data_IF_682644091444
#
_entry.id   IF_682644091444
#
_cell.length_a   1.000
_cell.length_b   1.000
_cell.length_c   1.000
_cell.angle_alpha   90.00
_cell.angle_beta   90.00
_cell.angle_gamma   90.00
#
_symmetry.space_group_name_H-M   'P 1'
#
loop_
_entity.id
_entity.type
_entity.pdbx_description
1 polymer ?
#
# COMPACT_ATOMS: atom_id res chain seq x y z
N UNK A 1 17.22 -8.22 -29.65
CA UNK A 1 16.03 -8.90 -29.09
C UNK A 1 15.22 -8.04 -28.28
N UNK A 2 13.91 -7.85 -28.43
CA UNK A 2 13.33 -7.46 -27.56
C UNK A 2 13.72 -7.34 -26.20
N UNK A 3 13.29 -5.85 -25.21
CA UNK A 3 13.91 -6.70 -23.62
C UNK A 3 12.06 -7.54 -23.30
N UNK A 4 12.67 -7.92 -21.90
CA UNK A 4 11.06 -8.61 -21.83
C UNK A 4 10.20 -7.90 -20.82
N UNK A 5 9.24 -8.31 -20.80
CA UNK A 5 7.60 -7.64 -20.48
C UNK A 5 7.89 -7.59 -18.99
N UNK A 6 8.02 -6.49 -18.30
CA UNK A 6 8.45 -6.05 -17.20
C UNK A 6 7.05 -5.65 -16.15
N UNK A 7 6.58 -6.26 -15.12
CA UNK A 7 5.52 -5.94 -14.12
C UNK A 7 6.51 -5.97 -12.94
N UNK A 8 5.60 -4.59 -11.96
CA UNK A 8 5.99 -4.34 -10.58
C UNK A 8 4.96 -5.29 -10.01
N UNK A 9 4.90 -6.01 -8.57
CA UNK A 9 4.16 -6.35 -8.26
C UNK A 9 4.29 -5.89 -6.83
N UNK A 10 3.72 -4.80 -6.41
CA UNK A 10 3.31 -4.57 -4.82
C UNK A 10 1.83 -4.10 -4.05
N UNK A 11 2.27 -3.77 -3.34
CA UNK A 11 0.73 -4.12 -2.08
C UNK A 11 1.05 -3.35 -0.83
N UNK A 12 0.07 -3.31 0.12
CA UNK A 12 -0.13 -2.98 1.36
C UNK A 12 0.70 -1.36 1.51
N UNK A 13 0.14 -0.46 0.96
CA UNK A 13 0.24 1.44 0.84
C UNK A 13 -0.22 1.96 1.91
N UNK A 14 -1.38 1.66 2.68
CA UNK A 14 -1.83 2.07 3.61
C UNK A 14 -2.07 3.70 3.76
N UNK A 15 -2.10 4.20 2.25
CA UNK A 15 -2.09 5.93 2.70
C UNK A 15 -3.54 5.77 2.76
N UNK A 16 -3.42 7.30 3.66
CA UNK A 16 -4.90 7.73 3.89
C UNK A 16 -4.99 9.54 3.71
N UNK A 17 -5.91 10.05 4.09
CA UNK A 17 -6.30 11.45 4.17
C UNK A 17 -5.06 12.13 4.81
N UNK A 18 -4.35 11.40 6.07
CA UNK A 18 -3.34 11.93 6.79
C UNK A 18 -1.83 11.31 6.28
N UNK A 19 -1.56 10.26 5.95
CA UNK A 19 -0.66 9.60 5.40
C UNK A 19 0.00 8.93 7.44
N UNK A 20 -0.69 8.97 8.06
CA UNK A 20 -0.35 8.07 9.42
C UNK A 20 -1.18 6.52 9.11
N UNK A 21 -0.30 5.66 9.05
CA UNK A 21 -0.47 4.18 8.87
C UNK A 21 -1.64 3.89 10.44
N UNK A 22 -2.22 2.93 10.06
CA UNK A 22 -2.78 2.06 10.87
C UNK A 22 -2.30 2.15 12.75
N UNK A 23 -0.84 1.72 12.63
CA UNK A 23 -0.17 1.28 13.31
C UNK A 23 -0.07 2.96 14.10
N UNK A 24 0.70 3.52 13.61
CA UNK A 24 0.82 5.28 14.05
C UNK A 24 -0.59 5.79 14.61
N UNK A 25 -1.97 5.77 13.99
CA UNK A 25 -3.20 6.15 14.75
C UNK A 25 -3.36 5.60 15.59
N UNK A 26 -2.86 4.40 15.91
CA UNK A 26 -2.98 3.70 17.24
C UNK A 26 -2.39 4.23 18.35
N UNK A 27 -1.32 4.76 17.99
CA UNK A 27 -0.38 5.48 18.97
C UNK A 27 -1.17 7.18 18.66
N UNK A 28 -1.64 7.94 18.10
CA UNK A 28 -1.97 9.45 18.19
C UNK A 28 -3.39 9.07 18.79
N UNK A 29 -4.06 8.14 18.59
CA UNK A 29 -5.19 8.23 19.53
C UNK A 29 -5.04 8.13 21.40
N UNK A 30 -4.20 8.00 21.51
CA UNK A 30 -3.52 7.78 23.07
C UNK A 30 -3.02 9.11 23.49
N UNK A 31 -2.76 9.79 22.11
CA UNK A 31 -1.57 11.35 22.19
C UNK A 31 -2.50 12.52 21.59
N UNK A 32 -3.86 12.02 20.82
CA UNK A 32 -4.70 13.50 20.31
C UNK A 32 -5.77 14.03 21.47
N UNK A 33 -5.19 14.39 21.99
CA UNK A 33 -6.48 15.47 23.11
C UNK A 33 -6.46 16.49 22.11
N UNK A 34 -8.08 16.54 22.07
CA UNK A 34 -8.96 17.94 21.11
C UNK A 34 -8.64 19.02 21.97
N UNK A 35 -7.66 19.95 20.61
CA UNK A 35 -7.31 21.24 21.97
C UNK A 35 -8.58 21.58 22.03
N UNK A 36 -9.74 21.50 22.51
CA UNK A 36 -10.36 22.13 22.59
C UNK A 36 -10.70 23.69 23.76
N UNK A 37 -9.32 24.12 23.62
CA UNK A 37 -9.61 25.39 24.49
C UNK A 37 -7.34 25.88 24.19
N UNK A 38 -7.68 26.50 22.32
CA UNK A 38 -6.32 27.68 22.28
C UNK A 38 -6.76 28.82 22.78
N UNK A 39 -6.84 28.71 23.91
CA UNK A 39 -7.03 30.54 24.53
C UNK A 39 -5.71 31.24 24.56
N UNK A 40 -5.65 31.85 23.83
CA UNK A 40 -4.61 33.19 23.72
C UNK A 40 -3.81 32.96 25.25
N UNK A 41 -4.21 33.17 25.95
CA UNK A 41 -3.78 33.20 27.55
C UNK A 41 -3.04 32.22 27.91
N UNK A 42 -3.19 30.81 27.10
CA UNK A 42 -2.26 29.66 27.59
C UNK A 42 -1.74 29.50 26.49
N UNK A 43 -1.25 29.81 25.22
CA UNK A 43 -0.62 29.00 24.02
C UNK A 43 0.04 30.66 23.52
N UNK A 44 1.13 30.38 23.09
CA UNK A 44 1.67 31.17 22.09
C UNK A 44 1.99 30.88 20.58
N UNK A 45 1.28 31.60 19.76
CA UNK A 45 0.98 31.29 18.29
C UNK A 45 3.11 31.54 17.50
N UNK A 46 3.70 30.83 17.03
CA UNK A 46 4.62 30.86 17.14
C UNK A 46 4.75 31.01 15.27
N UNK A 47 3.39 30.18 14.48
CA UNK A 47 3.85 30.41 13.36
C UNK A 47 2.41 30.07 12.76
N UNK A 48 1.49 30.26 11.65
CA UNK A 48 -0.03 30.18 11.03
C UNK A 48 0.30 30.85 9.85
N UNK A 49 -0.31 29.70 8.87
CA UNK A 49 -0.62 29.37 7.69
C UNK A 49 -1.70 28.81 7.24
N UNK A 50 -2.52 29.43 6.38
CA UNK A 50 -3.82 28.79 5.85
C UNK A 50 -4.32 28.07 7.23
N UNK A 51 -4.65 28.95 7.76
CA UNK A 51 -5.44 27.87 9.29
C UNK A 51 -4.74 26.90 9.91
N UNK A 52 -3.17 26.43 10.11
CA UNK A 52 -2.52 26.04 10.46
C UNK A 52 -2.04 26.76 11.50
N UNK A 53 -1.62 26.65 12.43
CA UNK A 53 -1.21 27.23 13.84
C UNK A 53 -0.36 26.23 14.26
N UNK A 54 1.35 26.54 14.87
CA UNK A 54 2.31 25.85 15.80
C UNK A 54 2.07 26.87 17.03
N UNK A 55 1.84 26.14 18.19
CA UNK A 55 1.35 26.46 19.23
C UNK A 55 2.75 26.23 20.49
N UNK A 56 2.95 27.04 21.70
CA UNK A 56 3.88 27.02 22.70
C UNK A 56 3.10 27.20 23.84
N UNK A 57 2.96 26.44 24.65
CA UNK A 57 2.21 26.09 25.65
C UNK A 57 2.80 27.36 26.59
N UNK A 58 2.53 28.44 27.04
CA UNK A 58 3.55 29.42 27.84
C UNK A 58 4.11 28.88 29.51
N UNK A 59 3.30 27.84 30.21
CA UNK A 59 3.48 27.69 31.19
C UNK A 59 3.92 26.37 31.51
N UNK A 60 4.19 25.72 30.35
CA UNK A 60 5.05 24.59 30.45
C UNK A 60 6.61 24.51 30.30
N UNK A 61 7.40 24.23 31.77
CA UNK A 61 9.19 24.32 31.67
C UNK A 61 9.94 24.14 30.48
N UNK A 62 9.36 23.60 29.57
CA UNK A 62 9.92 23.02 28.49
C UNK A 62 9.21 23.19 27.34
N UNK A 63 8.12 24.19 26.96
CA UNK A 63 7.31 25.19 25.93
C UNK A 63 7.06 24.32 24.94
N UNK A 64 6.18 22.95 25.37
CA UNK A 64 5.74 21.82 23.99
C UNK A 64 4.84 22.58 22.94
N UNK A 65 5.31 22.29 22.36
CA UNK A 65 5.27 22.63 20.96
C UNK A 65 4.01 21.99 20.33
N UNK A 66 2.97 22.21 19.51
CA UNK A 66 1.56 21.68 19.02
C UNK A 66 1.44 22.03 17.67
N UNK A 67 1.40 21.34 16.70
CA UNK A 67 0.60 21.59 15.41
C UNK A 67 -0.74 21.42 15.63
N UNK A 68 -1.87 22.60 15.07
CA UNK A 68 -3.06 22.33 15.13
C UNK A 68 -3.29 22.67 13.50
N UNK A 69 -4.48 21.83 13.36
CA UNK A 69 -4.85 21.71 12.32
C UNK A 69 -6.23 22.94 11.39
N UNK A 70 -7.22 23.54 10.75
CA UNK A 70 -7.96 24.08 10.49
C UNK A 70 -9.12 23.69 10.85
N UNK A 71 -9.27 22.45 11.56
CA UNK A 71 -10.52 22.07 12.33
C UNK A 71 -10.06 22.45 13.80
N UNK A 72 -9.08 22.75 14.38
CA UNK A 72 -8.59 22.67 15.36
C UNK A 72 -7.98 21.14 16.19
N UNK A 73 -7.38 20.26 15.36
CA UNK A 73 -7.01 19.17 15.64
C UNK A 73 -5.53 19.34 15.76
N UNK A 74 -4.93 18.85 16.95
CA UNK A 74 -4.22 18.37 17.27
C UNK A 74 -3.14 18.05 16.45
N UNK A 75 -1.84 18.00 16.05
CA UNK A 75 -0.76 17.12 15.33
C UNK A 75 0.82 17.02 16.45
N UNK A 76 1.33 16.18 16.20
CA UNK A 76 2.48 15.86 17.01
C UNK A 76 3.57 16.55 16.41
N UNK A 77 4.38 17.39 16.93
CA UNK A 77 5.62 17.88 15.84
C UNK A 77 6.81 16.65 15.95
N UNK A 78 7.22 15.96 14.72
CA UNK A 78 7.97 15.33 15.43
C UNK A 78 9.20 15.53 15.66
N UNK A 79 10.02 14.54 16.79
CA UNK A 79 11.09 15.39 17.77
C UNK A 79 12.46 15.33 16.32
N UNK A 80 13.53 16.07 16.51
CA UNK A 80 14.63 15.70 15.73
C UNK A 80 15.75 15.03 16.06
N UNK A 81 15.81 14.10 15.48
CA UNK A 81 16.96 12.55 15.09
C UNK A 81 17.99 13.20 14.95
N UNK A 82 18.80 12.66 15.91
CA UNK A 82 20.30 13.14 16.12
C UNK A 82 20.77 12.71 14.48
N UNK A 83 21.52 13.94 14.12
CA UNK A 83 22.48 14.28 12.93
C UNK A 83 21.32 14.64 11.85
N UNK A 84 19.95 15.21 11.53
CA UNK A 84 19.13 15.95 11.13
C UNK A 84 19.34 17.57 11.21
N UNK A 85 20.18 17.70 12.12
CA UNK A 85 19.97 18.97 13.03
C UNK A 85 19.43 20.18 11.93
N UNK A 86 19.41 20.40 10.98
CA UNK A 86 19.06 22.07 10.13
C UNK A 86 17.63 22.65 10.34
N UNK A 87 16.53 21.92 10.60
CA UNK A 87 15.38 22.59 10.82
C UNK A 87 14.94 22.87 12.35
N UNK A 88 14.20 23.96 12.79
CA UNK A 88 13.78 24.29 14.20
C UNK A 88 12.89 23.72 14.09
N UNK A 89 12.32 23.28 15.27
CA UNK A 89 10.43 22.88 15.49
C UNK A 89 9.69 23.27 14.74
N UNK A 90 9.46 24.60 14.51
CA UNK A 90 8.46 25.20 13.76
C UNK A 90 8.41 25.02 12.52
N UNK A 91 9.61 25.22 11.73
CA UNK A 91 10.13 24.25 10.13
C UNK A 91 9.27 23.09 10.39
N UNK A 92 10.01 22.68 10.58
CA UNK A 92 9.36 20.85 10.99
C UNK A 92 7.69 21.00 11.06
N UNK A 93 7.37 21.70 11.73
CA UNK A 93 5.83 21.79 12.02
C UNK A 93 4.99 22.20 10.61
N UNK A 94 5.77 22.92 10.28
CA UNK A 94 5.34 24.02 8.48
C UNK A 94 5.32 23.11 7.82
N UNK A 95 6.17 22.42 7.68
CA UNK A 95 6.54 21.04 6.86
C UNK A 95 5.96 19.86 6.71
N UNK A 96 5.52 20.01 7.98
CA UNK A 96 4.17 18.56 8.60
C UNK A 96 2.55 19.24 7.63
N UNK A 97 2.57 20.48 7.60
CA UNK A 97 1.35 21.08 7.31
C UNK A 97 0.74 21.13 5.86
N UNK A 98 1.98 21.57 5.23
CA UNK A 98 2.43 21.70 4.03
C UNK A 98 1.95 20.18 3.32
N UNK A 99 2.22 19.40 3.86
CA UNK A 99 2.46 18.09 3.84
C UNK A 99 0.46 17.61 3.91
N UNK A 100 0.11 17.63 5.07
CA UNK A 100 -1.24 17.38 5.66
C UNK A 100 -2.34 18.16 4.22
N UNK A 101 -2.01 19.69 4.19
CA UNK A 101 -2.36 20.33 2.91
C UNK A 101 -2.26 19.98 1.76
N UNK A 102 -1.30 19.27 1.35
CA UNK A 102 -0.93 18.99 -0.39
C UNK A 102 -1.92 17.24 -0.47
N UNK A 103 -2.24 16.72 0.37
CA UNK A 103 -2.93 15.37 0.36
C UNK A 103 -4.55 16.02 0.22
N UNK A 104 -5.01 16.93 0.77
CA UNK A 104 -6.38 17.32 0.63
C UNK A 104 -6.22 17.91 -0.81
N UNK A 105 -5.34 18.44 -1.77
CA UNK A 105 -5.01 18.69 -3.08
C UNK A 105 -4.07 17.64 -3.64
N UNK A 106 -4.71 16.83 -4.85
CA UNK A 106 -4.14 16.00 -5.73
C UNK A 106 -3.31 16.40 -6.22
N UNK A 107 -3.70 17.64 -7.17
CA UNK A 107 -3.18 18.44 -7.89
C UNK A 107 -1.56 19.01 -7.30
N UNK A 108 -1.67 19.49 -6.41
CA UNK A 108 0.20 19.73 -5.83
C UNK A 108 0.78 17.97 -5.13
N UNK A 109 0.06 16.94 -5.24
CA UNK A 109 0.76 15.93 -4.64
C UNK A 109 1.59 15.48 -6.36
N UNK A 110 1.28 16.15 -7.68
CA UNK A 110 2.25 16.25 -8.81
C UNK A 110 2.94 17.02 -8.54
N UNK A 111 3.34 17.78 -8.01
CA UNK A 111 3.82 18.88 -7.46
C UNK A 111 4.96 18.67 -6.41
N UNK A 112 5.00 17.49 -5.87
CA UNK A 112 5.55 16.69 -4.99
C UNK A 112 7.23 16.77 -5.14
N UNK A 113 7.70 17.74 -4.32
CA UNK A 113 8.88 18.48 -5.05
C UNK A 113 10.23 18.08 -5.04
N UNK A 114 11.29 18.38 -5.61
CA UNK A 114 12.89 17.87 -5.56
C UNK A 114 13.14 16.97 -4.63
N UNK A 115 13.74 15.88 -5.23
CA UNK A 115 14.83 14.86 -3.87
C UNK A 115 14.94 15.41 -2.66
N UNK A 116 15.35 16.73 -2.21
CA UNK A 116 15.60 17.31 -0.83
C UNK A 116 14.51 17.47 -0.39
N UNK A 117 13.11 18.54 -0.45
CA UNK A 117 12.32 18.50 -0.07
C UNK A 117 11.44 16.89 0.62
N UNK A 118 11.38 16.20 -0.62
CA UNK A 118 11.13 14.73 0.00
C UNK A 118 12.05 13.96 1.37
N UNK A 119 12.88 14.90 0.81
CA UNK A 119 13.84 14.36 2.20
C UNK A 119 13.66 14.65 3.38
N UNK A 120 13.33 15.87 3.61
CA UNK A 120 13.05 16.67 4.71
C UNK A 120 11.80 16.41 5.24
N UNK A 121 10.47 16.00 4.26
CA UNK A 121 9.66 15.31 4.85
C UNK A 121 9.47 13.80 5.87
N UNK A 122 10.19 13.14 4.89
CA UNK A 122 10.30 11.47 5.31
C UNK A 122 11.20 12.16 6.49
N UNK A 123 12.48 13.03 7.10
CA UNK A 123 12.67 13.23 8.08
C UNK A 123 11.99 13.47 9.05
N UNK A 124 10.90 14.79 8.86
CA UNK A 124 10.20 15.11 9.58
C UNK A 124 9.27 14.07 10.18
N UNK A 125 8.67 12.94 9.68
CA UNK A 125 7.47 12.54 9.39
C UNK A 125 8.23 10.55 8.92
N UNK A 126 8.94 10.28 9.62
CA UNK A 126 9.45 9.04 8.38
C UNK A 126 8.35 7.46 8.33
N UNK A 127 7.45 8.23 9.41
CA UNK A 127 6.19 6.83 9.14
C UNK A 127 5.31 6.67 8.09
N UNK A 128 5.36 8.36 7.32
CA UNK A 128 4.43 8.94 6.26
C UNK A 128 4.06 7.92 5.06
N UNK A 129 2.88 6.97 5.30
CA UNK A 129 2.82 6.31 4.23
C UNK A 129 2.63 7.30 2.82
N UNK A 130 1.71 8.17 2.83
CA UNK A 130 1.62 9.17 1.68
C UNK A 130 2.49 9.43 1.08
N UNK A 131 3.62 9.88 1.78
CA UNK A 131 5.46 10.77 1.53
C UNK A 131 5.92 9.25 0.75
N UNK A 132 5.85 8.13 1.70
CA UNK A 132 6.41 6.76 1.10
C UNK A 132 5.98 6.54 -0.01
N UNK A 133 4.35 6.82 -0.39
CA UNK A 133 3.97 5.90 -1.13
C UNK A 133 4.60 7.05 -3.08
N UNK A 134 4.70 7.83 -2.83
CA UNK A 134 5.37 9.32 -4.07
C UNK A 134 6.66 8.52 -4.03
N UNK A 135 7.43 8.31 -3.31
CA UNK A 135 8.89 7.91 -3.61
C UNK A 135 8.93 6.60 -4.25
N UNK A 136 8.03 5.33 -3.41
CA UNK A 136 8.10 4.29 -4.28
C UNK A 136 7.49 4.49 -5.24
N UNK A 137 6.61 5.19 -5.80
CA UNK A 137 5.99 5.34 -7.21
C UNK A 137 7.16 5.75 -8.28
N UNK A 138 8.12 6.64 -7.95
CA UNK A 138 9.40 7.29 -8.41
C UNK A 138 10.18 6.04 -8.84
N UNK A 139 10.68 5.11 -7.63
CA UNK A 139 11.65 3.81 -8.01
C UNK A 139 10.80 2.38 -8.82
N UNK A 140 9.17 2.72 -8.67
CA UNK A 140 8.59 1.67 -9.82
C UNK A 140 9.28 2.58 -11.38
N UNK A 141 8.97 3.86 -11.10
CA UNK A 141 9.37 3.97 -13.04
C UNK A 141 10.97 4.05 -13.07
N UNK A 142 11.70 3.98 -12.21
CA UNK A 142 13.21 4.27 -12.34
C UNK A 142 13.39 2.45 -12.86
N UNK A 143 12.83 2.00 -12.11
CA UNK A 143 12.80 0.35 -12.80
C UNK A 143 12.52 -0.04 -14.23
N UNK A 144 12.09 0.95 -15.00
CA UNK A 144 11.32 0.68 -16.34
C UNK A 144 10.77 -0.72 -16.42
N UNK A 145 9.42 -0.81 -15.79
CA UNK A 145 8.25 -1.78 -15.64
C UNK A 145 7.06 -1.00 -16.62
N UNK A 146 6.60 -2.00 -17.56
CA UNK A 146 5.70 -1.82 -18.18
C UNK A 146 4.56 -1.32 -17.85
N UNK A 147 4.05 -2.53 -16.57
CA UNK A 147 2.85 -2.68 -16.07
C UNK A 147 3.06 -2.82 -14.37
N UNK A 148 1.95 -2.22 -13.59
CA UNK A 148 1.91 -2.46 -12.47
C UNK A 148 0.59 -2.94 -11.89
N UNK A 149 0.72 -3.69 -11.14
CA UNK A 149 -0.62 -4.53 -10.30
C UNK A 149 -0.30 -4.35 -8.69
N UNK A 150 -1.53 -4.17 -8.24
CA UNK A 150 -1.32 -3.72 -6.80
C UNK A 150 -2.13 -4.42 -6.34
N UNK A 151 -2.18 -5.34 -5.49
CA UNK A 151 -2.31 -6.21 -4.49
C UNK A 151 -3.25 -5.92 -3.63
N UNK A 152 -3.61 -5.09 -3.34
CA UNK A 152 -4.60 -4.61 -1.66
C UNK A 152 -3.97 -3.71 -1.10
N UNK A 153 -4.44 -3.63 0.08
CA UNK A 153 -4.34 -2.55 1.12
C UNK A 153 -4.11 -1.33 0.79
N UNK A 154 -4.33 -0.61 -0.32
CA UNK A 154 -4.00 0.71 -0.83
C UNK A 154 -4.09 2.03 0.34
N UNK A 155 -5.20 1.80 0.85
CA UNK A 155 -5.66 2.85 1.90
C UNK A 155 -6.46 2.39 2.64
N UNK A 156 -6.29 3.28 3.81
CA UNK A 156 -6.77 2.61 5.28
C UNK A 156 -8.01 3.44 5.92
N UNK A 157 -8.30 4.62 5.16
CA UNK A 157 -9.60 5.07 5.20
C UNK A 157 -10.64 5.70 3.85
N UNK A 158 -10.35 5.01 2.58
CA UNK A 158 -10.40 5.19 1.30
C UNK A 158 -10.73 6.42 0.90
N UNK A 159 -10.06 7.56 1.53
CA UNK A 159 -9.58 8.76 0.62
C UNK A 159 -8.25 8.87 0.16
N UNK A 160 -7.41 7.96 0.02
CA UNK A 160 -6.00 7.83 -0.21
C UNK A 160 -5.87 7.10 -1.66
N UNK A 161 -7.12 6.83 -2.59
CA UNK A 161 -7.02 6.50 -3.61
C UNK A 161 -6.53 7.69 -4.62
N UNK A 162 -7.06 9.17 -4.67
CA UNK A 162 -6.76 10.16 -5.47
C UNK A 162 -5.20 10.42 -5.75
N UNK A 163 -4.12 10.05 -4.59
CA UNK A 163 -2.70 10.22 -4.11
C UNK A 163 -2.54 9.35 -5.30
N UNK A 164 -2.94 8.02 -4.87
CA UNK A 164 -2.42 6.34 -6.04
C UNK A 164 -2.59 6.52 -7.21
N UNK A 165 -3.75 7.27 -8.05
CA UNK A 165 -3.94 7.44 -9.21
C UNK A 165 -2.98 8.52 -10.13
N UNK A 166 -2.69 8.91 -9.10
CA UNK A 166 -1.65 10.79 -9.67
C UNK A 166 -0.33 10.23 -9.08
N UNK A 167 0.18 9.18 -8.44
CA UNK A 167 1.57 8.70 -8.18
C UNK A 167 1.55 7.72 -9.57
N UNK A 168 0.68 6.56 -9.85
CA UNK A 168 0.75 5.94 -11.26
C UNK A 168 0.37 6.32 -12.19
N UNK A 169 0.11 7.70 -12.30
CA UNK A 169 -0.56 7.79 -13.52
C UNK A 169 -0.16 7.62 -15.32
N UNK A 170 1.57 7.44 -14.86
CA UNK A 170 1.74 6.99 -16.52
C UNK A 170 1.10 5.65 -16.51
N UNK A 171 0.81 4.73 -15.55
CA UNK A 171 0.44 3.20 -16.16
C UNK A 171 -0.94 3.63 -15.92
N UNK A 172 -1.81 4.12 -15.12
CA UNK A 172 -3.04 4.32 -15.94
C UNK A 172 -3.61 4.72 -16.52
N UNK A 173 -3.36 5.94 -17.33
CA UNK A 173 -3.20 6.27 -18.71
C UNK A 173 -2.84 5.67 -19.63
N UNK A 174 -1.47 4.76 -19.52
CA UNK A 174 -1.42 3.65 -20.52
C UNK A 174 -2.71 2.59 -20.49
N UNK A 175 -3.72 2.56 -19.48
CA UNK A 175 -4.47 1.54 -19.25
C UNK A 175 -3.48 0.09 -18.90
N UNK A 176 -2.65 0.49 -17.72
CA UNK A 176 -1.43 -0.64 -17.76
C UNK A 176 -1.05 -0.89 -16.02
N UNK A 177 -2.55 -0.24 -15.14
CA UNK A 177 -2.62 -0.64 -14.13
C UNK A 177 -3.48 -1.27 -13.55
N UNK A 178 -3.51 -2.19 -12.77
CA UNK A 178 -4.31 -3.09 -12.29
C UNK A 178 -4.29 -3.19 -10.68
N UNK A 179 -5.21 -3.78 -10.39
CA UNK A 179 -5.57 -3.76 -8.34
C UNK A 179 -6.72 -4.77 -8.29
N UNK A 180 -6.33 -5.02 -7.42
CA UNK A 180 -7.97 -5.77 -6.62
C UNK A 180 -7.71 -5.37 -5.32
N UNK A 181 -8.54 -5.00 -3.91
CA UNK A 181 -8.58 -4.80 -3.06
C UNK A 181 -8.15 -5.32 -1.83
N UNK A 182 -7.74 -4.88 -1.15
CA UNK A 182 -7.14 -5.53 0.37
C UNK A 182 -8.56 -5.13 1.48
N UNK A 183 -8.41 -5.72 2.46
CA UNK A 183 -8.92 -6.08 3.23
C UNK A 183 -9.11 -4.28 4.17
N UNK A 184 -8.33 -3.66 4.34
CA UNK A 184 -8.13 -2.30 4.82
C UNK A 184 -9.30 -1.41 3.84
N UNK A 185 -9.06 -1.44 2.13
CA UNK A 185 -9.93 -0.95 1.50
C UNK A 185 -11.46 -1.02 1.91
N UNK A 186 -11.73 -2.24 2.33
CA UNK A 186 -13.30 -2.60 2.40
C UNK A 186 -13.60 -2.76 3.81
N UNK A 187 -13.08 -3.01 4.52
CA UNK A 187 -13.73 -3.81 5.95
C UNK A 187 -12.90 -2.63 7.08
N UNK A 188 -14.03 -2.24 8.15
CA UNK A 188 -13.48 -0.96 9.40
C UNK A 188 -12.73 -1.63 10.32
N UNK A 189 -11.98 -0.77 10.26
CA UNK A 189 -10.67 -0.76 11.59
C UNK A 189 -10.79 0.34 12.69
N UNK A 190 -10.77 -0.45 13.88
CA UNK A 190 -11.29 0.96 14.97
C UNK A 190 -10.25 1.64 15.09
N UNK A 191 -10.52 2.95 14.18
CA UNK A 191 -9.84 3.96 14.36
C UNK A 191 -10.34 4.56 15.39
N UNK A 192 -9.89 4.25 16.52
CA UNK A 192 -10.17 4.98 18.17
C UNK A 192 -10.28 6.94 17.89
N UNK A 193 -10.53 7.40 18.64
CA UNK A 193 -10.57 8.82 19.29
C UNK A 193 -10.13 9.85 18.46
N UNK A 194 -10.64 9.56 16.50
CA UNK A 194 -9.84 10.52 15.85
C UNK A 194 -11.22 12.01 15.67
N UNK A 195 -12.43 12.24 16.52
CA UNK A 195 -13.44 12.61 16.31
C UNK A 195 -13.93 12.86 14.75
N UNK A 196 -13.02 12.05 14.08
CA UNK A 196 -13.72 12.56 12.23
C UNK A 196 -14.95 11.36 11.88
N UNK A 197 -15.73 11.84 11.12
CA UNK A 197 -16.51 10.61 10.34
C UNK A 197 -16.04 9.38 10.07
N UNK A 198 -16.24 8.55 10.79
CA UNK A 198 -15.87 7.22 10.50
C UNK A 198 -16.50 6.53 9.18
N UNK A 199 -15.32 6.16 8.64
CA UNK A 199 -16.10 5.58 7.41
C UNK A 199 -16.97 4.30 7.54
N UNK A 200 -17.99 4.14 6.93
CA UNK A 200 -18.58 2.76 6.68
C UNK A 200 -17.97 1.55 5.48
N UNK A 201 -18.16 0.44 6.18
CA UNK A 201 -18.31 -0.71 5.14
C UNK A 201 -18.97 -0.10 3.37
N UNK A 202 -19.96 0.16 3.39
CA UNK A 202 -20.63 0.48 2.11
C UNK A 202 -19.94 1.95 1.41
N UNK A 203 -19.47 3.03 2.31
CA UNK A 203 -18.55 4.35 1.61
C UNK A 203 -17.09 3.76 1.24
N UNK A 204 -16.43 2.76 2.05
CA UNK A 204 -15.56 2.05 1.75
C UNK A 204 -15.33 1.47 0.09
N UNK A 205 -16.15 1.20 0.11
CA UNK A 205 -16.51 -0.13 -1.03
C UNK A 205 -17.19 0.89 -2.11
N UNK A 206 -18.04 1.70 -1.70
CA UNK A 206 -18.10 2.88 -3.18
C UNK A 206 -16.85 3.88 -3.60
N UNK A 207 -16.00 4.26 -2.35
CA UNK A 207 -14.54 4.69 -2.71
C UNK A 207 -14.00 3.56 -3.73
N UNK A 208 -13.86 2.40 -3.09
CA UNK A 208 -13.24 1.16 -4.29
C UNK A 208 -13.45 0.95 -5.27
N UNK A 209 -15.11 1.15 -5.73
CA UNK A 209 -15.36 0.80 -6.84
C UNK A 209 -14.96 2.35 -7.47
N UNK A 210 -15.36 2.90 -7.45
CA UNK A 210 -14.72 4.57 -7.91
C UNK A 210 -13.40 4.65 -8.29
N UNK A 211 -12.50 3.84 -7.34
CA UNK A 211 -11.12 4.02 -7.85
C UNK A 211 -10.78 2.78 -8.63
N UNK A 212 -11.27 1.86 -8.98
CA UNK A 212 -11.20 0.87 -9.65
C UNK A 212 -12.15 1.07 -10.99
N UNK A 213 -13.20 1.96 -11.30
CA UNK A 213 -13.57 2.40 -12.23
C UNK A 213 -12.52 2.86 -13.06
N UNK A 214 -11.64 4.14 -12.47
CA UNK A 214 -10.96 4.84 -12.98
C UNK A 214 -9.22 4.31 -13.81
N UNK A 215 -9.25 2.80 -13.17
CA UNK A 215 -8.20 2.09 -14.08
C UNK A 215 -8.70 1.64 -15.30
N UNK A 216 -10.09 1.39 -15.44
CA UNK A 216 -10.79 1.54 -16.95
C UNK A 216 -10.62 -0.08 -17.09
N UNK A 217 -10.48 -0.83 -15.91
CA UNK A 217 -10.36 -2.52 -16.58
C UNK A 217 -11.76 -3.49 -16.26
N UNK A 218 -12.18 -3.49 -17.08
CA UNK A 218 -13.66 -4.30 -16.77
C UNK A 218 -13.99 -5.09 -15.86
N UNK A 219 -14.67 -5.16 -15.10
CA UNK A 219 -15.09 -6.56 -13.86
C UNK A 219 -16.06 -7.21 -13.68
N UNK A 220 -15.76 -8.78 -13.86
CA UNK A 220 -17.63 -8.87 -13.74
C UNK A 220 -18.05 -8.86 -12.47
N UNK A 221 -19.54 -8.95 -12.14
CA UNK A 221 -20.48 -8.58 -11.06
C UNK A 221 -20.12 -9.32 -9.88
N UNK A 222 -18.79 -10.33 -9.38
CA UNK A 222 -18.44 -10.45 -8.56
C UNK A 222 -17.24 -10.16 -8.31
N UNK A 223 -16.60 -9.13 -8.85
CA UNK A 223 -15.89 -8.21 -8.72
C UNK A 223 -13.99 -8.92 -9.13
N UNK A 224 -14.24 -9.79 -9.95
CA UNK A 224 -13.06 -10.62 -10.75
C UNK A 224 -12.87 -9.92 -12.21
N UNK A 225 -11.72 -9.85 -12.66
CA UNK A 225 -11.16 -9.28 -13.68
C UNK A 225 -10.28 -10.16 -14.91
N UNK A 226 -10.13 -10.31 -15.78
CA UNK A 226 -9.26 -10.36 -16.66
C UNK A 226 -8.63 -9.72 -17.29
N UNK A 227 -7.00 -9.68 -17.59
CA UNK A 227 -6.69 -8.71 -18.85
C UNK A 227 -5.33 -9.54 -19.05
N UNK A 228 -5.69 -9.71 -20.67
CA UNK A 228 -4.47 -10.31 -21.46
C UNK A 228 -3.45 -9.54 -21.95
N UNK A 229 -2.34 -9.73 -21.77
CA UNK A 229 -0.65 -9.36 -22.03
C UNK A 229 0.00 -10.42 -23.62
N UNK A 230 -1.05 -9.81 -24.43
CA UNK A 230 -0.30 -10.53 -25.41
C UNK A 230 0.96 -10.50 -25.97
N UNK A 231 1.66 -9.11 -25.74
CA UNK A 231 3.03 -9.13 -26.07
C UNK A 231 4.06 -10.04 -25.05
N UNK A 232 3.68 -10.40 -23.83
CA UNK A 232 3.98 -11.37 -23.11
C UNK A 232 3.75 -12.70 -22.70
N UNK A 233 2.77 -13.22 -23.56
CA UNK A 233 2.29 -14.55 -23.66
C UNK A 233 1.42 -14.57 -22.17
N UNK A 234 0.60 -13.86 -21.85
CA UNK A 234 0.14 -13.48 -20.59
C UNK A 234 -1.46 -13.67 -20.35
N UNK A 235 -2.03 -14.08 -18.96
CA UNK A 235 -3.32 -13.65 -18.84
C UNK A 235 -2.91 -13.41 -17.22
N UNK A 236 -3.53 -12.32 -16.91
CA UNK A 236 -4.01 -12.09 -15.52
C UNK A 236 -5.40 -11.91 -15.27
N UNK A 237 -5.92 -12.89 -13.62
CA UNK A 237 -6.99 -12.66 -13.35
C UNK A 237 -6.85 -11.98 -11.89
N UNK A 238 -7.64 -10.81 -11.86
CA UNK A 238 -7.66 -10.66 -10.17
C UNK A 238 -9.34 -10.82 -9.81
N UNK A 239 -8.49 -11.47 -8.37
CA UNK A 239 -9.82 -11.48 -7.33
C UNK A 239 -9.68 -11.15 -6.45
N UNK A 240 -11.26 -10.48 -5.76
CA UNK A 240 -11.66 -9.69 -5.01
C UNK A 240 -11.78 -10.67 -3.54
N UNK A 241 -10.38 -10.80 -2.88
CA UNK A 241 -11.18 -11.64 -1.29
C UNK A 241 -11.25 -11.30 -0.48
N UNK A 242 -12.00 -9.86 -0.62
CA UNK A 242 -12.73 -9.70 0.63
C UNK A 242 -14.19 -9.21 0.56
N UNK A 243 -14.46 -11.14 0.47
CA UNK A 243 -16.36 -10.87 0.00
C UNK A 243 -16.43 -11.99 1.26
N UNK A 244 -15.65 -11.68 2.30
CA UNK A 244 -16.29 -12.45 3.70
C UNK A 244 -17.18 -11.02 4.28
N UNK A 245 -18.40 -10.99 4.70
CA UNK A 245 -18.55 -10.16 5.80
C UNK A 245 -17.48 -10.18 6.93
N UNK A 246 -17.53 -9.37 7.22
CA UNK A 246 -17.03 -8.60 8.33
C UNK A 246 -17.36 -8.81 9.64
N UNK A 247 -16.81 -9.86 10.80
CA UNK A 247 -16.96 -10.22 11.58
C UNK A 247 -16.42 -9.70 12.84
N UNK A 248 -16.69 -9.45 14.42
CA UNK A 248 -15.94 -8.57 15.43
C UNK A 248 -14.78 -9.44 15.30
N UNK A 249 -14.26 -10.32 15.75
CA UNK A 249 -13.33 -11.31 15.84
C UNK A 249 -12.12 -11.33 14.93
N UNK A 250 -12.78 -11.57 13.84
CA UNK A 250 -12.10 -12.07 12.60
C UNK A 250 -11.97 -10.83 11.61
N UNK A 251 -11.27 -10.07 11.65
CA UNK A 251 -11.70 -8.72 10.94
C UNK A 251 -10.75 -8.59 9.38
N UNK A 252 -9.72 -9.47 9.62
CA UNK A 252 -8.88 -9.69 8.65
C UNK A 252 -8.73 -10.99 7.80
N UNK A 253 -9.68 -11.89 7.80
CA UNK A 253 -9.91 -12.56 7.04
C UNK A 253 -10.60 -12.52 6.03
N UNK A 254 -10.55 -13.33 5.08
CA UNK A 254 -10.93 -12.97 3.52
C UNK A 254 -11.80 -14.15 2.82
N UNK A 255 -12.29 -13.91 1.83
CA UNK A 255 -12.74 -15.55 1.21
C UNK A 255 -12.73 -14.93 -0.33
N UNK A 256 -12.76 -16.15 -1.38
CA UNK A 256 -13.02 -15.89 -2.25
C UNK A 256 -14.51 -15.71 -2.52
N UNK A 257 -14.83 -16.87 -2.80
CA UNK A 257 -16.36 -17.20 -2.51
C UNK A 257 -16.74 -18.25 -4.45
N UNK A 258 -17.53 -18.89 -4.42
CA UNK A 258 -17.94 -20.00 -5.31
C UNK A 258 -17.83 -19.06 -6.40
N UNK A 259 -18.97 -17.56 -6.24
CA UNK A 259 -18.53 -17.44 -7.82
C UNK A 259 -17.82 -16.58 -8.93
N UNK A 260 -16.23 -16.21 -7.72
CA UNK A 260 -15.31 -15.63 -8.45
C UNK A 260 -14.63 -17.16 -8.86
N UNK A 261 -14.67 -18.22 -8.20
CA UNK A 261 -13.76 -19.48 -8.27
C UNK A 261 -14.52 -19.89 -10.05
N UNK A 262 -15.64 -20.07 -9.65
CA UNK A 262 -16.25 -19.93 -11.28
C UNK A 262 -16.09 -19.56 -12.05
N UNK A 263 -16.14 -18.02 -12.45
CA UNK A 263 -15.60 -17.07 -13.20
C UNK A 263 -14.02 -17.74 -13.67
N UNK A 264 -13.41 -17.72 -12.82
CA UNK A 264 -11.61 -17.96 -12.88
C UNK A 264 -11.73 -19.85 -13.76
N UNK A 265 -12.84 -20.68 -13.17
CA UNK A 265 -12.37 -21.78 -14.58
C UNK A 265 -12.90 -21.88 -15.64
N UNK A 266 -14.40 -20.65 -15.58
CA UNK A 266 -14.39 -20.10 -16.99
C UNK A 266 -13.42 -19.73 -17.89
N UNK A 267 -12.63 -18.58 -17.65
CA UNK A 267 -11.35 -17.97 -17.89
C UNK A 267 -10.35 -19.24 -18.32
N UNK A 268 -10.05 -20.18 -17.45
CA UNK A 268 -9.84 -21.28 -17.71
C UNK A 268 -10.10 -21.88 -19.02
N UNK A 269 -10.84 -21.84 -19.81
CA UNK A 269 -11.48 -22.75 -20.98
C UNK A 269 -11.08 -21.95 -22.05
N UNK A 270 -10.88 -20.21 -21.86
CA UNK A 270 -10.66 -19.27 -22.91
C UNK A 270 -9.45 -19.87 -23.81
N UNK A 271 -9.14 -19.78 -25.39
CA UNK A 271 -8.17 -20.07 -25.96
C UNK A 271 -7.07 -18.84 -25.24
N UNK A 272 -7.16 -17.94 -24.76
CA UNK A 272 -6.27 -17.12 -24.64
C UNK A 272 -5.62 -17.55 -22.89
N UNK A 273 -6.32 -17.76 -22.27
CA UNK A 273 -5.45 -18.45 -20.98
C UNK A 273 -5.27 -19.87 -21.26
N UNK A 274 -6.03 -20.96 -21.92
CA UNK A 274 -5.02 -22.13 -22.52
C UNK A 274 -3.45 -21.85 -23.38
N UNK A 275 -3.76 -20.66 -24.11
CA UNK A 275 -2.67 -20.68 -25.05
C UNK A 275 -1.54 -20.47 -23.98
N UNK A 276 -1.63 -19.18 -22.97
CA UNK A 276 -0.48 -18.18 -22.28
C UNK A 276 0.34 -19.03 -21.42
N UNK A 277 1.13 -18.93 -22.17
CA UNK A 277 2.73 -19.82 -21.12
C UNK A 277 2.87 -18.88 -19.50
N UNK A 278 2.35 -18.03 -19.38
CA UNK A 278 2.14 -17.33 -17.94
C UNK A 278 0.63 -16.71 -17.49
N UNK A 279 0.21 -17.77 -16.70
CA UNK A 279 -1.11 -18.04 -16.14
C UNK A 279 -0.76 -17.14 -14.35
N UNK A 280 -1.07 -15.43 -14.35
CA UNK A 280 -1.35 -15.04 -13.32
C UNK A 280 -2.13 -14.62 -12.69
N UNK A 281 -2.37 -14.95 -11.10
CA UNK A 281 -4.05 -14.99 -10.28
C UNK A 281 -3.29 -13.93 -9.03
N UNK A 282 -4.02 -12.75 -9.33
CA UNK A 282 -3.68 -12.09 -8.47
C UNK A 282 -5.08 -11.72 -7.23
N UNK A 283 -4.87 -11.57 -5.96
CA UNK A 283 -5.23 -11.63 -4.79
C UNK A 283 -4.77 -10.61 -3.61
N UNK A 284 -5.20 -10.50 -2.84
CA UNK A 284 -4.69 -9.67 -1.53
C UNK A 284 -4.65 -10.62 0.11
N UNK A 285 -5.36 -11.66 -0.23
CA UNK A 285 -4.99 -12.54 1.36
C UNK A 285 -3.96 -13.56 0.46
N UNK A 286 -3.11 -14.07 1.34
CA UNK A 286 -2.17 -15.25 1.40
C UNK A 286 -3.25 -16.21 1.61
N UNK A 287 -3.06 -17.62 0.35
CA UNK A 287 -3.68 -18.49 0.08
C UNK A 287 -2.76 -19.80 0.95
N UNK A 288 -1.49 -19.79 1.11
CA UNK A 288 -1.07 -20.60 2.16
C UNK A 288 -0.35 -20.31 2.83
N UNK A 289 0.06 -20.50 4.34
CA UNK A 289 0.37 -19.49 5.48
C UNK A 289 1.94 -19.65 4.93
N UNK A 290 2.06 -18.38 4.95
CA UNK A 290 3.58 -17.67 5.04
C UNK A 290 4.43 -18.22 5.98
N UNK A 291 5.93 -18.68 5.45
CA UNK A 291 7.01 -18.98 5.90
C UNK A 291 7.95 -18.11 6.97
N UNK A 292 7.05 -18.39 8.59
CA UNK A 292 7.20 -17.19 9.47
C UNK A 292 8.94 -17.74 10.37
N UNK A 293 10.06 -17.88 9.65
CA UNK A 293 11.34 -17.93 10.46
C UNK A 293 11.12 -19.20 11.23
N UNK A 294 12.55 -20.03 10.95
CA UNK A 294 12.36 -21.12 12.09
C UNK A 294 11.74 -21.10 13.50
N UNK A 295 11.06 -21.82 14.11
CA UNK A 295 10.73 -21.54 15.94
C UNK A 295 9.37 -21.08 15.82
N UNK A 296 8.81 -19.80 14.69
CA UNK A 296 7.36 -19.24 14.80
C UNK A 296 6.31 -20.29 13.88
N UNK A 297 5.96 -21.00 14.72
CA UNK A 297 4.71 -21.57 14.23
C UNK A 297 3.60 -20.63 14.73
N UNK A 298 2.76 -19.95 14.09
CA UNK A 298 1.36 -19.58 13.61
C UNK A 298 0.09 -19.46 14.48
N UNK A 299 0.24 -18.68 15.90
CA UNK A 299 -1.01 -18.05 16.88
C UNK A 299 -1.42 -16.78 15.39
N UNK A 300 0.03 -16.12 14.96
CA UNK A 300 -0.49 -15.02 14.33
C UNK A 300 -1.53 -15.31 12.72
N UNK A 301 -1.86 -16.29 12.39
CA UNK A 301 -2.85 -16.95 11.02
C UNK A 301 -4.29 -16.66 11.61
N UNK A 302 -4.35 -16.75 12.79
CA UNK A 302 -6.15 -16.62 13.41
C UNK A 302 -6.33 -14.96 13.13
N UNK A 303 -7.37 -15.00 12.36
CA UNK A 303 -8.09 -13.92 12.38
C UNK A 303 -7.16 -13.09 10.56
N UNK A 304 -6.41 -13.67 10.51
CA UNK A 304 -5.78 -13.07 8.92
C UNK A 304 -5.42 -14.22 7.59
N UNK A 305 -6.31 -15.34 7.44
CA UNK A 305 -6.36 -16.25 6.60
C UNK A 305 -7.47 -15.86 5.79
N UNK A 306 -7.24 -16.69 4.98
CA UNK A 306 -8.37 -17.04 3.33
C UNK A 306 -9.45 -17.99 4.19
N UNK A 307 -10.52 -17.89 4.47
CA UNK A 307 -11.32 -18.77 5.04
C UNK A 307 -11.81 -20.05 3.85
N UNK A 308 -11.33 -20.14 2.63
CA UNK A 308 -11.66 -20.72 1.64
C UNK A 308 -10.77 -20.96 0.90
N UNK A 309 -8.85 -20.79 1.57
CA UNK A 309 -7.94 -21.36 1.16
C UNK A 309 -7.88 -22.52 0.65
N UNK A 310 -8.32 -23.66 1.00
CA UNK A 310 -7.97 -25.16 0.49
C UNK A 310 -8.48 -25.24 -0.51
N UNK A 311 -9.65 -24.80 -1.14
CA UNK A 311 -10.45 -24.72 -2.41
C UNK A 311 -10.18 -23.94 -3.25
N UNK A 312 -9.75 -22.70 -2.69
CA UNK A 312 -8.76 -21.95 -3.57
C UNK A 312 -7.75 -22.12 -4.27
N UNK A 313 -7.07 -22.91 -3.46
CA UNK A 313 -5.11 -23.87 -3.85
C UNK A 313 -5.56 -24.45 -4.62
N UNK A 314 -6.71 -25.52 -4.71
CA UNK A 314 -7.09 -26.51 -5.53
C UNK A 314 -7.76 -26.61 -6.85
N UNK A 315 -8.49 -25.07 -6.85
CA UNK A 315 -8.93 -24.26 -7.95
C UNK A 315 -7.58 -23.76 -8.63
N UNK A 316 -6.85 -23.63 -8.52
CA UNK A 316 -5.39 -22.70 -9.27
C UNK A 316 -4.81 -23.40 -9.58
N UNK A 317 -4.16 -24.78 -8.98
CA UNK A 317 -3.50 -26.13 -9.69
C UNK A 317 -4.69 -26.82 -10.80
N UNK A 318 -5.97 -26.81 -10.33
CA UNK A 318 -6.87 -27.04 -11.84
C UNK A 318 -6.78 -26.24 -13.04
N UNK A 319 -6.63 -24.94 -12.93
CA UNK A 319 -6.95 -23.62 -13.63
C UNK A 319 -5.31 -23.57 -14.75
N UNK A 320 -4.88 -24.79 -13.99
CA UNK A 320 -3.25 -24.58 -14.08
C UNK A 320 -2.81 -23.11 -13.82
N UNK A 321 -3.15 -22.34 -12.69
CA UNK A 321 -2.10 -20.98 -12.74
C UNK A 321 -0.67 -20.81 -12.95
N UNK A 322 0.58 -20.50 -12.81
CA UNK A 322 1.43 -20.29 -12.51
C UNK A 322 2.53 -19.29 -11.85
N UNK A 323 1.78 -18.80 -11.44
CA UNK A 323 2.36 -17.63 -10.42
C UNK A 323 0.89 -16.89 -9.45
N UNK A 324 0.85 -16.77 -8.50
CA UNK A 324 0.05 -16.13 -7.74
C UNK A 324 0.64 -14.93 -7.04
N UNK A 325 -0.01 -14.13 -6.85
CA UNK A 325 0.60 -12.74 -6.16
C UNK A 325 -0.45 -12.03 -5.30
N UNK A 326 -0.08 -11.72 -3.75
CA UNK A 326 -0.67 -11.68 -3.12
C UNK A 326 -0.17 -10.44 -2.11
N UNK A 327 -0.64 -9.88 -0.87
CA UNK A 327 0.08 -9.09 0.06
C UNK A 327 -0.12 -9.53 1.14
N UNK A 328 -1.03 -8.39 1.90
CA UNK A 328 -1.53 -8.68 3.21
C UNK A 328 -0.52 -8.79 4.38
N UNK A 329 0.74 -9.63 4.47
CA UNK A 329 1.15 -9.76 5.53
C UNK A 329 2.41 -8.69 5.92
N UNK A 330 2.81 -8.19 4.82
CA UNK A 330 3.76 -7.59 4.75
C UNK A 330 4.98 -8.23 4.46
N UNK A 331 4.99 -9.02 4.09
CA UNK A 331 6.20 -10.05 4.43
C UNK A 331 6.44 -10.52 2.16
N UNK A 332 8.18 -10.34 2.31
CA UNK A 332 8.60 -10.42 1.11
C UNK A 332 9.28 -11.86 0.87
N UNK A 333 8.52 -12.72 0.36
CA UNK A 333 8.45 -14.00 0.27
C UNK A 333 8.49 -14.34 -1.22
N UNK A 334 8.86 -15.43 -1.71
CA UNK A 334 8.35 -16.02 -3.03
C UNK A 334 8.77 -17.32 -3.18
N UNK A 335 8.06 -18.66 -3.25
CA UNK A 335 8.32 -19.76 -3.07
C UNK A 335 7.30 -20.90 -4.02
N UNK A 336 7.79 -22.09 -4.32
CA UNK A 336 6.43 -22.90 -4.53
C UNK A 336 5.88 -23.67 -3.27
N UNK A 337 4.80 -23.54 -3.00
CA UNK A 337 4.07 -24.60 -1.97
C UNK A 337 4.41 -26.33 -2.20
N UNK A 338 4.69 -26.72 -1.04
CA UNK A 338 4.90 -28.05 -1.42
C UNK A 338 3.79 -29.20 -2.23
N UNK A 339 2.63 -28.90 -2.34
CA UNK A 339 1.46 -29.67 -3.01
C UNK A 339 0.69 -28.75 -3.83
N UNK A 340 1.67 -27.88 -4.62
CA UNK A 340 0.87 -26.84 -5.90
C UNK A 340 2.10 -26.95 -6.98
N UNK A 341 1.24 -26.64 -7.89
CA UNK A 341 1.71 -26.61 -9.06
C UNK A 341 2.49 -24.90 -9.94
N UNK A 342 1.63 -23.98 -8.99
CA UNK A 342 2.01 -22.50 -9.06
C UNK A 342 3.01 -22.08 -7.97
N UNK A 343 4.13 -20.66 -8.34
CA UNK A 343 4.08 -20.20 -7.34
C UNK A 343 3.78 -19.45 -6.75
N UNK A 344 3.93 -18.78 -5.55
CA UNK A 344 3.68 -17.88 -4.30
C UNK A 344 4.60 -16.49 -4.49
N UNK A 345 4.06 -15.43 -4.70
CA UNK A 345 5.05 -14.30 -4.65
C UNK A 345 4.12 -13.18 -3.78
N UNK A 346 4.54 -13.23 -2.78
CA UNK A 346 4.49 -12.47 -1.28
C UNK A 346 5.02 -10.97 -1.58
N UNK A 347 4.16 -10.08 -1.64
CA UNK A 347 4.71 -8.55 -1.66
C UNK A 347 5.09 -7.49 -0.42
N UNK A 348 5.44 -7.31 0.04
CA UNK A 348 6.18 -6.71 1.29
C UNK A 348 5.12 -5.58 1.13
N UNK A 349 5.13 -4.70 2.31
CA UNK A 349 4.33 -3.63 2.18
C UNK A 349 5.77 -2.75 1.34
N UNK A 350 4.88 -1.40 0.78
CA UNK A 350 5.73 -0.98 -0.32
C UNK A 350 5.84 0.73 0.13
N UNK A 351 5.12 0.84 1.46
CA UNK A 351 5.52 2.17 2.16
C UNK A 351 5.77 2.09 3.75
N UNK A 352 5.70 0.63 4.25
CA UNK A 352 5.79 0.53 5.77
C UNK A 352 7.89 -0.42 5.62
N UNK A 353 7.79 -1.27 4.90
CA UNK A 353 8.51 -2.13 4.88
C UNK A 353 7.90 -3.98 5.72
N UNK A 354 8.49 -4.63 5.52
CA UNK A 354 8.59 -6.10 6.20
C UNK A 354 8.58 -5.64 7.93
N UNK A 355 7.84 -6.61 8.24
CA UNK A 355 7.58 -6.45 9.87
C UNK A 355 9.03 -6.98 10.80
N UNK A 356 10.05 -7.60 9.83
CA UNK A 356 11.28 -7.91 10.00
C UNK A 356 12.09 -7.08 10.02
N UNK A 357 11.67 -5.92 9.98
CA UNK A 357 12.59 -4.42 9.66
C UNK A 357 13.02 -3.90 8.32
N UNK A 358 12.94 -4.77 7.18
CA UNK A 358 13.16 -4.77 5.72
C UNK A 358 12.51 -3.52 5.70
N UNK A 359 13.37 -2.63 4.69
CA UNK A 359 13.28 -1.61 3.56
C UNK A 359 11.72 -1.97 2.72
N UNK A 360 10.70 -0.78 2.93
CA UNK A 360 9.86 -0.87 1.73
C UNK A 360 10.73 -1.74 0.24
N UNK A 361 9.99 -2.26 -0.43
CA UNK A 361 10.24 -3.23 -1.60
C UNK A 361 8.85 -3.26 -2.17
N UNK A 362 9.31 -3.97 -3.77
CA UNK A 362 8.48 -4.79 -4.72
C UNK A 362 9.11 -5.55 -5.68
N UNK A 363 8.38 -6.18 -5.90
CA UNK A 363 8.48 -7.25 -6.55
C UNK A 363 8.61 -7.35 -8.34
N UNK A 364 9.88 -7.48 -8.89
CA UNK A 364 9.85 -6.61 -10.56
C UNK A 364 9.70 -8.51 -10.89
N UNK A 365 8.79 -8.49 -12.39
CA UNK A 365 8.49 -9.70 -12.27
C UNK A 365 8.82 -9.50 -14.29
N UNK A 366 9.77 -9.93 -14.82
CA UNK A 366 10.21 -10.12 -16.42
C UNK A 366 10.11 -11.00 -16.73
N UNK A 367 8.04 -11.42 -17.75
CA UNK A 367 7.77 -12.22 -18.39
C UNK A 367 8.46 -12.69 -20.00
N UNK A 368 9.35 -13.68 -20.26
CA UNK A 368 9.65 -14.15 -21.27
C UNK A 368 8.97 -15.28 -21.35
N UNK A 369 10.01 -16.39 -22.00
CA UNK A 369 10.05 -17.84 -22.12
C UNK A 369 9.88 -18.67 -20.56
N UNK A 370 10.33 -17.60 -19.47
CA UNK A 370 9.75 -17.88 -18.09
C UNK A 370 9.66 -17.18 -17.60
N UNK A 371 8.87 -16.70 -15.99
CA UNK A 371 9.03 -15.51 -15.65
C UNK A 371 9.99 -15.35 -14.36
N UNK A 372 11.00 -14.39 -14.33
CA UNK A 372 12.28 -14.25 -13.61
C UNK A 372 11.87 -12.93 -12.63
N UNK A 373 12.03 -13.31 -11.51
CA UNK A 373 11.60 -12.42 -10.23
C UNK A 373 12.69 -11.54 -9.36
N UNK A 374 12.49 -10.85 -9.47
CA UNK A 374 13.56 -9.99 -8.49
C UNK A 374 13.12 -8.78 -7.49
N UNK A 375 13.57 -8.46 -6.92
CA UNK A 375 13.26 -8.12 -5.44
C UNK A 375 14.24 -6.23 -5.42
N UNK A 376 12.78 -5.44 -5.68
CA UNK A 376 13.69 -4.24 -5.72
C UNK A 376 13.20 -3.36 -4.56
N UNK A 377 14.53 -2.62 -4.23
CA UNK A 377 14.43 -1.77 -2.82
C UNK A 377 14.06 -0.95 -3.01
N UNK A 378 12.82 0.16 -2.08
CA UNK A 378 12.60 1.51 -2.73
C UNK A 378 13.60 2.22 -1.20
N UNK A 379 14.50 3.16 -1.83
CA UNK A 379 15.26 3.86 -0.84
C UNK A 379 14.48 4.59 0.02
N UNK A 380 15.29 4.90 1.15
CA UNK A 380 14.93 5.16 2.93
C UNK A 380 15.71 6.76 2.07
N UNK A 381 16.02 7.32 1.88
CA UNK A 381 16.74 8.59 1.91
C UNK A 381 17.63 9.09 0.71
N UNK A 382 16.92 10.37 0.36
CA UNK A 382 17.73 10.78 -1.28
C UNK A 382 19.10 11.27 -1.23
N UNK A 383 19.89 10.90 -0.31
CA UNK A 383 21.48 10.96 -0.06
C UNK A 383 21.37 9.14 -0.82
N UNK A 384 21.03 8.32 -0.32
CA UNK A 384 21.00 6.98 -1.15
C UNK A 384 21.10 6.94 -2.41
N UNK A 385 20.06 7.71 -3.55
CA UNK A 385 20.09 7.74 -4.84
C UNK A 385 21.57 8.08 -5.72
N UNK A 386 22.68 8.26 -5.31
CA UNK A 386 24.04 8.60 -5.64
C UNK A 386 25.07 7.58 -5.41
N UNK A 387 24.52 7.04 -4.30
CA UNK A 387 25.75 6.01 -3.64
C UNK A 387 25.08 4.41 -3.53
N UNK A 388 23.76 4.32 -4.08
CA UNK A 388 23.09 2.64 -4.00
C UNK A 388 23.72 2.23 -5.19
N UNK A 389 24.62 1.49 -4.68
CA UNK A 389 25.49 0.36 -6.11
C UNK A 389 23.89 -0.61 -6.84
N UNK A 390 22.82 -0.35 -6.68
CA UNK A 390 21.97 -1.64 -7.44
C UNK A 390 21.16 -2.07 -6.49
N UNK A 391 20.00 -3.24 -7.11
CA UNK A 391 19.09 -3.72 -6.59
C UNK A 391 20.11 -5.16 -6.47
N UNK A 392 19.99 -5.51 -5.29
CA UNK A 392 20.76 -6.80 -4.91
C UNK A 392 19.36 -7.78 -5.82
N UNK A 393 19.89 -7.54 -6.49
CA UNK A 393 18.98 -8.51 -7.50
C UNK A 393 19.06 -10.21 -6.95
N UNK A 394 18.38 -10.93 -5.94
CA UNK A 394 18.30 -12.42 -5.88
C UNK A 394 17.31 -12.88 -7.04
N UNK A 395 18.00 -12.97 -7.89
CA UNK A 395 17.84 -13.66 -9.25
C UNK A 395 17.46 -14.95 -9.06
N UNK A 396 15.78 -15.71 -8.86
CA UNK A 396 15.45 -16.68 -8.90
C UNK A 396 14.61 -17.18 -9.69
N UNK A 397 15.47 -17.99 -10.47
CA UNK A 397 14.89 -18.76 -12.03
C UNK A 397 13.46 -19.31 -11.56
N UNK A 398 12.72 -19.23 -11.70
CA UNK A 398 11.26 -19.79 -11.84
C UNK A 398 10.69 -20.72 -13.01
#
# INVERSE_FOLDING_TARGET
MSRPFAIAHISDFHVSTFGDNFHDRKNLVKRSAYVADVSASRHEVLWEEGGWRVLRERHAKNGKLTLVDPQDYAHPIPAAKSGVSALDPVERAAAKACRLEARRDTTLARSLPTPGAVSVMLEATPSNANVRLVRAARAVEASDVDMVIMTGDITDDGEGYPLVLSAFAKWRDAGRLLAVPGNHDIYLFPIAGSGRPRPTVESKRKAWTAFADRLGVPRDPSGAFVFPIPEADAVIVGLDSCKRPQRRFFRHNGAIGDEQLAYLRRIAETPEWKKATHRLVALHHHVVPLSMGVGRRAPTEIGMRLDDARTVAETFDEVGATLVLHGHRHISEHRQPAASNFQLLAAPSLTLGCKSGDVPSFWRIELDKRAHVSRVRVPVAAVDQENDPGTESEDVEV
#
